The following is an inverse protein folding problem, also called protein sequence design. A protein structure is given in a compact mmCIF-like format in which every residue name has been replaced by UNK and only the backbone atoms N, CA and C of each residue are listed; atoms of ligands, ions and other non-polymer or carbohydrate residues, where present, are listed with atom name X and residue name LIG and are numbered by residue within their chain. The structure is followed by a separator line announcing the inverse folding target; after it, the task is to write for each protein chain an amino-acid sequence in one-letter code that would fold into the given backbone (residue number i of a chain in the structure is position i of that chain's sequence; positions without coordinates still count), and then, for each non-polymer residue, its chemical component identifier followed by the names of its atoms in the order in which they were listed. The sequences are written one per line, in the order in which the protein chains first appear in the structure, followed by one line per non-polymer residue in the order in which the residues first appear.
data_IF_289609526053
#
_entry.id   IF_289609526053
#
_cell.length_a   1.000
_cell.length_b   1.000
_cell.length_c   1.000
_cell.angle_alpha   90.00
_cell.angle_beta   90.00
_cell.angle_gamma   90.00
#
_symmetry.space_group_name_H-M   'P 1'
#
loop_
_entity.id
_entity.type
_entity.pdbx_description
1 polymer ?
#
# COMPACT_ATOMS: atom_id res chain seq x y z
N UNK A 1 -5.53 40.86 14.91
CA UNK A 1 -4.75 38.92 13.76
C UNK A 1 -5.78 38.71 13.10
N UNK A 2 -5.14 38.89 12.03
CA UNK A 2 -6.13 38.78 10.58
C UNK A 2 -5.65 37.08 10.31
N UNK A 3 -6.67 36.22 10.52
CA UNK A 3 -6.03 34.84 9.93
C UNK A 3 -6.11 34.89 8.66
N UNK A 4 -4.96 34.43 8.31
CA UNK A 4 -4.89 33.94 7.02
C UNK A 4 -4.55 32.49 6.65
N UNK A 5 -6.02 32.42 6.32
CA UNK A 5 -6.51 30.98 5.97
C UNK A 5 -5.74 30.75 4.29
N UNK A 6 -4.64 29.72 4.14
CA UNK A 6 -4.29 29.29 2.78
C UNK A 6 -5.31 28.80 2.22
N UNK A 7 -6.03 29.54 1.06
CA UNK A 7 -6.61 28.55 0.14
C UNK A 7 -5.95 27.36 -0.62
N UNK A 8 -7.09 25.72 0.17
CA UNK A 8 -6.30 24.77 0.04
C UNK A 8 -6.05 24.46 -1.60
N UNK A 9 -6.57 25.29 -2.60
CA UNK A 9 -6.63 25.14 -3.86
C UNK A 9 -5.08 25.20 -4.45
N UNK A 10 -4.55 26.45 -3.59
CA UNK A 10 -3.42 27.10 -4.07
C UNK A 10 -2.00 25.67 -3.50
N UNK A 11 -2.14 25.07 -3.18
CA UNK A 11 -1.07 23.79 -2.69
C UNK A 11 -1.36 23.15 -4.03
N UNK A 12 0.21 23.14 -4.39
CA UNK A 12 0.93 22.58 -5.27
C UNK A 12 1.26 21.04 -4.91
N UNK A 13 1.73 20.14 -5.02
CA UNK A 13 1.44 18.60 -5.22
C UNK A 13 3.20 18.83 -4.87
N UNK A 14 3.71 18.73 -3.92
CA UNK A 14 5.36 18.82 -3.74
C UNK A 14 5.78 17.11 -3.70
N UNK A 15 4.46 15.84 -3.45
CA UNK A 15 5.15 14.80 -3.46
C UNK A 15 5.19 14.29 -5.06
N UNK A 16 6.27 13.36 -5.43
CA UNK A 16 6.35 12.79 -6.12
C UNK A 16 4.90 12.17 -7.13
N UNK A 17 5.08 12.05 -8.15
CA UNK A 17 3.45 11.55 -8.47
C UNK A 17 3.28 10.15 -8.81
N UNK A 18 3.28 9.11 -8.16
CA UNK A 18 3.97 8.05 -8.27
C UNK A 18 2.74 7.18 -7.76
N UNK A 19 1.63 7.83 -7.21
CA UNK A 19 -0.01 7.60 -6.40
C UNK A 19 0.12 5.98 -6.57
N UNK A 20 -0.34 5.61 -8.42
CA UNK A 20 -0.04 4.62 -8.64
C UNK A 20 0.62 2.80 -8.78
N UNK A 21 1.74 3.92 -8.68
CA UNK A 21 3.41 2.88 -8.36
C UNK A 21 3.34 2.28 -6.88
N UNK A 22 3.01 3.41 -5.98
CA UNK A 22 2.89 3.29 -4.43
C UNK A 22 1.84 2.33 -4.53
N UNK A 23 0.59 2.56 -4.85
CA UNK A 23 -0.41 1.29 -4.41
C UNK A 23 -0.47 0.33 -5.44
N UNK A 24 0.39 -0.25 -6.13
CA UNK A 24 0.42 -1.32 -6.87
C UNK A 24 1.16 -2.20 -6.36
N UNK A 25 2.36 -1.12 -6.41
CA UNK A 25 3.43 -1.80 -5.21
C UNK A 25 3.17 -2.63 -3.91
N UNK A 26 2.16 -1.60 -3.14
CA UNK A 26 1.54 -2.17 -1.65
C UNK A 26 1.20 -3.48 -1.42
N UNK A 27 -0.52 -3.17 -2.83
CA UNK A 27 -0.92 -4.50 -2.94
C UNK A 27 -0.11 -5.89 -3.35
N UNK A 28 1.01 -5.66 -4.27
CA UNK A 28 1.74 -7.17 -4.80
C UNK A 28 2.34 -7.64 -3.52
N UNK A 29 3.12 -6.57 -3.14
CA UNK A 29 3.59 -7.19 -1.81
C UNK A 29 3.40 -7.99 -0.68
N UNK A 30 1.67 -7.61 -0.13
CA UNK A 30 1.18 -7.83 0.61
C UNK A 30 0.14 -9.04 0.37
N UNK A 31 -0.13 -8.96 -1.02
CA UNK A 31 -0.68 -10.11 -1.82
C UNK A 31 -0.02 -11.48 -1.73
N UNK A 32 1.41 -11.14 -2.17
CA UNK A 32 2.47 -11.94 -2.51
C UNK A 32 2.90 -12.41 -0.94
N UNK A 33 3.46 -11.87 -0.10
CA UNK A 33 3.02 -12.41 1.38
C UNK A 33 2.31 -13.14 1.89
N UNK A 34 1.12 -12.96 1.76
CA UNK A 34 -0.30 -13.61 2.39
C UNK A 34 -0.55 -14.98 1.13
N UNK A 35 0.01 -14.54 0.09
CA UNK A 35 0.10 -16.29 -1.02
C UNK A 35 0.84 -16.99 -0.67
N UNK A 36 2.27 -16.10 -0.12
CA UNK A 36 3.12 -17.54 0.49
C UNK A 36 2.61 -18.10 2.02
N UNK A 37 1.72 -16.80 2.61
CA UNK A 37 1.51 -17.93 3.99
C UNK A 37 0.97 -18.84 3.67
N UNK A 38 -0.27 -18.51 2.88
CA UNK A 38 -1.45 -19.36 2.64
C UNK A 38 -0.94 -20.75 2.02
N UNK A 39 -0.25 -20.90 1.03
CA UNK A 39 0.18 -21.85 0.26
C UNK A 39 1.41 -22.68 1.51
N UNK A 40 2.28 -21.73 2.29
CA UNK A 40 3.16 -22.65 3.17
C UNK A 40 2.16 -23.39 4.16
N UNK A 41 1.01 -22.76 4.65
CA UNK A 41 0.18 -23.47 5.35
C UNK A 41 -0.76 -24.48 4.99
N UNK A 42 -1.11 -24.66 3.68
CA UNK A 42 -1.69 -25.64 3.42
C UNK A 42 -0.68 -26.54 2.93
N UNK A 43 0.68 -26.86 2.62
CA UNK A 43 1.57 -27.48 2.20
C UNK A 43 1.78 -28.04 3.67
N UNK A 44 1.81 -27.62 4.15
CA UNK A 44 2.36 -28.19 6.13
C UNK A 44 1.20 -29.05 6.94
N UNK A 45 -0.19 -28.47 6.13
CA UNK A 45 -1.22 -29.04 6.44
C UNK A 45 -1.38 -30.42 5.59
N UNK A 46 -1.07 -30.54 4.37
CA UNK A 46 -0.44 -31.62 3.34
C UNK A 46 0.40 -32.74 4.31
N UNK A 47 1.54 -32.13 4.48
CA UNK A 47 2.44 -33.19 5.30
C UNK A 47 2.22 -33.94 6.52
N UNK A 48 1.44 -33.03 7.19
CA UNK A 48 0.78 -33.13 8.78
C UNK A 48 -0.39 -34.32 8.51
N UNK A 49 -1.41 -34.11 7.84
CA UNK A 49 -2.76 -34.72 7.82
C UNK A 49 -2.70 -35.92 6.38
#
# INVERSE_FOLDING_TARGET
MKASTVDPREHVNEEPRNDFSDTFMGFNVMFGFMAVVFFGMVIIKFIIS
#
